data_IF_402011857537
#
_entry.id   IF_402011857537
#
_cell.length_a   1.000
_cell.length_b   1.000
_cell.length_c   1.000
_cell.angle_alpha   90.00
_cell.angle_beta   90.00
_cell.angle_gamma   90.00
#
_symmetry.space_group_name_H-M   'P 1'
#
loop_
_entity.id
_entity.type
_entity.pdbx_description
1 polymer ?
#
# COMPACT_ATOMS: atom_id res chain seq x y z
N UNK A 1 -3.47 18.94 44.71
CA UNK A 1 -5.09 18.42 45.72
C UNK A 1 -6.01 18.75 44.65
N UNK A 2 -5.91 17.33 44.41
CA UNK A 2 -7.72 17.09 43.76
C UNK A 2 -7.93 15.51 43.19
N UNK A 3 -8.35 15.02 44.03
CA UNK A 3 -8.39 13.27 43.84
C UNK A 3 -9.48 12.83 42.46
N UNK A 4 -8.73 11.91 41.67
CA UNK A 4 -9.78 11.48 41.04
C UNK A 4 -9.73 9.77 41.24
N UNK A 5 -10.74 9.63 41.67
CA UNK A 5 -11.57 8.11 42.04
C UNK A 5 -11.54 7.29 40.79
N UNK A 6 -10.76 6.53 40.55
CA UNK A 6 -11.44 5.49 39.13
C UNK A 6 -11.98 3.96 39.75
N UNK A 7 -12.82 3.97 39.59
CA UNK A 7 -13.31 2.72 39.76
C UNK A 7 -13.35 1.90 38.73
N UNK A 8 -12.74 0.73 38.22
CA UNK A 8 -12.51 0.10 37.19
C UNK A 8 -13.68 -1.37 37.55
N UNK A 9 -14.68 -1.62 36.64
CA UNK A 9 -15.00 -2.28 36.83
C UNK A 9 -15.08 -3.04 35.61
N UNK A 10 -14.42 -4.14 36.12
CA UNK A 10 -14.28 -6.04 35.15
C UNK A 10 -15.88 -6.31 35.28
N UNK A 11 -16.07 -6.21 33.38
CA UNK A 11 -17.82 -7.02 33.12
C UNK A 11 -18.05 -7.23 31.73
N UNK A 12 -17.63 -8.04 31.39
CA UNK A 12 -17.43 -9.18 29.92
C UNK A 12 -18.64 -9.90 29.99
N UNK A 13 -19.87 -9.61 29.24
CA UNK A 13 -20.59 -9.99 29.23
C UNK A 13 -20.89 -10.07 27.59
N UNK A 14 -20.83 -11.93 27.17
CA UNK A 14 -20.90 -12.52 26.21
C UNK A 14 -22.50 -12.24 25.62
N UNK A 15 -22.92 -11.78 24.03
CA UNK A 15 -24.28 -11.80 23.73
C UNK A 15 -24.38 -13.50 23.06
N UNK A 16 -25.17 -14.19 23.59
CA UNK A 16 -25.79 -14.81 23.02
C UNK A 16 -27.07 -15.10 22.64
N UNK A 17 -27.84 -15.56 21.18
CA UNK A 17 -29.04 -14.99 20.52
C UNK A 17 -30.37 -14.86 21.12
N UNK A 18 -30.77 -14.10 20.69
CA UNK A 18 -32.63 -13.85 20.21
C UNK A 18 -33.44 -15.18 21.16
N UNK A 19 -33.80 -14.90 21.96
CA UNK A 19 -35.14 -15.31 22.62
C UNK A 19 -36.51 -14.91 22.85
N UNK A 20 -37.16 -14.62 22.09
CA UNK A 20 -38.63 -13.55 22.44
C UNK A 20 -39.59 -13.94 23.59
N UNK A 21 -39.34 -13.44 24.40
CA UNK A 21 -40.75 -13.98 25.36
C UNK A 21 -41.27 -13.05 26.13
N UNK A 22 -42.54 -12.26 26.32
CA UNK A 22 -43.13 -11.60 27.12
C UNK A 22 -43.11 -11.73 28.61
N UNK A 23 -43.74 -10.37 29.38
CA UNK A 23 -44.13 -10.33 30.66
C UNK A 23 -43.79 -10.46 31.87
N UNK A 24 -44.04 -9.70 32.13
CA UNK A 24 -43.95 -9.34 33.85
C UNK A 24 -42.82 -8.91 34.94
N UNK A 25 -43.51 -7.17 34.73
CA UNK A 25 -42.99 -6.83 36.40
C UNK A 25 -42.78 -7.70 37.34
N UNK A 26 -41.84 -7.78 38.16
CA UNK A 26 -41.32 -8.04 39.47
C UNK A 26 -40.04 -7.17 40.04
N UNK A 27 -40.49 -6.18 40.82
CA UNK A 27 -39.61 -5.65 41.41
C UNK A 27 -39.26 -6.24 43.14
N UNK A 28 -38.31 -7.07 43.09
CA UNK A 28 -37.81 -7.68 44.40
C UNK A 28 -37.09 -6.51 45.01
N UNK A 29 -37.42 -6.49 46.06
CA UNK A 29 -36.57 -5.15 46.67
C UNK A 29 -35.67 -5.68 47.21
N UNK A 30 -34.80 -5.86 47.05
CA UNK A 30 -33.10 -6.50 47.88
C UNK A 30 -33.14 -5.64 49.06
N UNK A 31 -33.37 -6.28 50.54
CA UNK A 31 -33.15 -6.21 51.63
C UNK A 31 -31.43 -6.49 51.79
N UNK A 32 -30.61 -6.08 52.06
CA UNK A 32 -29.61 -5.71 52.43
C UNK A 32 -29.21 -6.12 54.02
N UNK A 33 -29.62 -7.40 54.70
CA UNK A 33 -29.31 -7.44 56.35
C UNK A 33 -27.55 -6.69 56.40
N UNK A 34 -27.51 -6.37 57.39
CA UNK A 34 -26.08 -6.18 58.07
C UNK A 34 -24.88 -7.55 58.22
N UNK A 35 -23.95 -7.51 58.13
CA UNK A 35 -23.24 -8.48 58.56
C UNK A 35 -22.63 -7.91 59.12
N UNK A 36 -22.81 -8.92 60.59
CA UNK A 36 -22.04 -8.45 62.23
C UNK A 36 -20.62 -8.44 61.83
N UNK A 37 -20.16 -7.24 62.59
CA UNK A 37 -18.33 -7.88 62.88
C UNK A 37 -18.06 -7.92 63.96
N UNK A 38 -18.22 -9.64 63.14
CA UNK A 38 -17.30 -10.38 64.56
C UNK A 38 -16.24 -11.22 63.60
N UNK A 39 -15.44 -11.29 62.92
CA UNK A 39 -14.04 -11.55 62.89
C UNK A 39 -12.99 -10.90 63.22
N UNK A 40 -12.01 -10.89 64.23
CA UNK A 40 -10.99 -9.96 64.67
C UNK A 40 -9.97 -10.94 64.23
N UNK A 41 -9.71 -12.01 62.96
CA UNK A 41 -8.72 -12.76 62.59
C UNK A 41 -8.27 -12.97 61.08
N UNK A 42 -8.93 -11.71 60.81
CA UNK A 42 -7.94 -11.27 59.64
C UNK A 42 -7.17 -9.90 59.22
N UNK A 43 -6.96 -9.35 60.01
CA UNK A 43 -5.74 -8.55 60.16
C UNK A 43 -3.83 -8.66 59.91
N UNK A 44 -3.95 -9.57 60.01
CA UNK A 44 -2.66 -10.34 59.86
C UNK A 44 -2.53 -10.66 58.15
N UNK A 45 -3.30 -10.85 57.39
CA UNK A 45 -2.71 -11.11 55.77
C UNK A 45 -2.86 -9.56 55.03
N UNK A 46 -3.38 -8.81 55.53
CA UNK A 46 -3.48 -7.40 54.86
C UNK A 46 -2.13 -6.45 55.01
N UNK A 47 -1.44 -6.61 56.27
CA UNK A 47 -0.29 -6.15 56.55
C UNK A 47 0.72 -6.52 55.46
N UNK A 48 1.32 -7.96 55.07
CA UNK A 48 2.43 -8.69 54.27
C UNK A 48 1.96 -8.67 53.07
N UNK A 49 0.68 -7.96 52.47
CA UNK A 49 0.70 -7.71 51.23
C UNK A 49 1.05 -6.37 50.94
N UNK A 50 0.27 -4.80 51.87
CA UNK A 50 0.63 -3.70 51.46
C UNK A 50 2.37 -3.82 51.49
N UNK A 51 3.18 -4.44 52.32
CA UNK A 51 4.96 -4.41 52.66
C UNK A 51 5.19 -4.78 51.03
N UNK A 52 4.86 -6.03 50.34
CA UNK A 52 5.27 -6.28 49.04
C UNK A 52 5.09 -5.63 48.25
N UNK A 53 3.71 -5.11 48.15
CA UNK A 53 3.17 -3.99 46.83
C UNK A 53 4.12 -2.69 47.46
N UNK A 54 4.69 -1.90 48.27
CA UNK A 54 5.78 -1.18 48.18
C UNK A 54 7.14 -1.56 47.83
N UNK A 55 7.50 -3.04 48.66
CA UNK A 55 8.47 -2.92 47.65
C UNK A 55 8.53 -2.95 45.94
N UNK A 56 7.73 -3.58 45.49
CA UNK A 56 7.37 -3.36 43.91
C UNK A 56 7.32 -2.20 43.71
N UNK A 57 6.95 -0.94 43.95
CA UNK A 57 6.66 -0.13 43.56
C UNK A 57 8.12 0.94 43.59
N UNK A 58 8.38 0.67 44.74
CA UNK A 58 10.20 1.19 44.80
C UNK A 58 11.41 1.19 44.00
N UNK A 59 10.86 -0.79 43.34
CA UNK A 59 12.06 -1.43 42.26
C UNK A 59 11.41 -0.77 41.03
N UNK A 60 10.18 -0.23 41.03
CA UNK A 60 9.32 0.23 39.28
C UNK A 60 10.11 1.33 39.41
N UNK A 61 9.85 2.26 40.32
CA UNK A 61 10.55 3.77 40.47
C UNK A 61 11.80 3.61 40.00
N UNK A 62 12.65 2.86 40.52
CA UNK A 62 14.50 2.94 40.10
C UNK A 62 14.72 2.20 38.86
N UNK A 63 13.80 1.38 38.53
CA UNK A 63 13.86 0.82 37.51
C UNK A 63 13.30 2.20 36.36
N UNK A 64 12.40 2.82 36.53
CA UNK A 64 12.23 4.03 35.59
C UNK A 64 13.32 5.11 35.36
N UNK A 65 13.50 5.50 36.90
CA UNK A 65 15.06 6.61 36.73
C UNK A 65 16.46 5.91 36.00
N UNK A 66 16.14 4.54 35.77
CA UNK A 66 17.35 3.79 35.01
C UNK A 66 17.33 4.07 33.75
N UNK A 67 15.70 3.54 33.02
CA UNK A 67 15.45 3.88 31.92
C UNK A 67 15.28 5.30 31.14
N UNK A 68 14.77 5.72 32.17
CA UNK A 68 14.96 7.41 31.91
C UNK A 68 16.20 8.27 31.34
N UNK A 69 17.10 7.87 32.63
CA UNK A 69 18.51 8.51 32.45
C UNK A 69 19.31 7.78 31.37
N UNK A 70 19.10 6.01 30.78
CA UNK A 70 19.77 5.75 29.33
C UNK A 70 19.18 6.46 28.26
N UNK A 71 17.66 6.90 28.40
CA UNK A 71 17.29 7.68 27.37
C UNK A 71 17.57 9.13 27.23
N UNK A 72 17.88 9.82 28.28
CA UNK A 72 18.81 10.94 27.74
C UNK A 72 19.90 10.96 27.69
N UNK A 73 20.74 9.50 28.19
CA UNK A 73 21.86 10.04 27.52
C UNK A 73 22.31 9.64 26.20
N UNK A 74 21.32 8.32 25.86
CA UNK A 74 21.21 8.47 24.09
C UNK A 74 20.97 9.32 23.41
N UNK A 75 19.85 10.34 23.38
CA UNK A 75 19.21 11.64 23.23
C UNK A 75 20.34 12.47 22.85
N UNK A 76 20.84 12.55 24.03
CA UNK A 76 22.27 13.40 23.87
C UNK A 76 23.67 13.19 22.92
N UNK A 77 23.93 11.62 23.06
CA UNK A 77 24.57 11.29 22.05
C UNK A 77 24.27 11.34 20.48
N UNK A 78 22.65 11.13 20.39
CA UNK A 78 22.14 11.13 19.36
C UNK A 78 22.09 12.54 18.49
N UNK A 79 22.15 13.67 19.37
CA UNK A 79 21.93 15.31 19.58
C UNK A 79 23.40 15.41 18.80
N UNK A 80 24.34 15.12 19.50
CA UNK A 80 25.76 15.39 18.95
C UNK A 80 26.27 15.27 17.65
N UNK A 81 26.19 13.75 17.54
CA UNK A 81 25.96 13.39 16.16
C UNK A 81 25.88 13.84 15.32
N UNK A 82 24.37 14.17 14.77
CA UNK A 82 23.45 14.79 13.88
C UNK A 82 24.16 16.31 13.68
N UNK A 83 24.40 16.91 14.92
CA UNK A 83 25.04 18.22 14.98
C UNK A 83 26.63 18.24 13.93
N UNK A 84 27.43 16.84 14.53
CA UNK A 84 28.50 17.36 13.93
C UNK A 84 28.35 16.58 12.23
N UNK A 85 27.66 15.89 12.09
CA UNK A 85 27.60 15.08 10.89
C UNK A 85 26.87 16.58 10.07
N UNK A 86 26.07 17.23 10.05
CA UNK A 86 25.27 18.72 9.88
C UNK A 86 26.21 20.27 9.18
N UNK A 87 27.32 19.87 10.04
CA UNK A 87 28.07 20.87 10.06
C UNK A 87 29.33 20.56 8.41
N UNK A 88 29.52 19.21 8.29
CA UNK A 88 30.01 18.69 6.99
C UNK A 88 28.88 18.62 5.95
N UNK A 89 27.90 18.40 5.99
CA UNK A 89 27.16 18.02 5.01
C UNK A 89 26.59 19.46 4.17
N UNK A 90 26.41 20.08 5.10
CA UNK A 90 25.89 21.75 4.88
C UNK A 90 26.89 22.60 3.76
N UNK A 91 28.57 22.61 3.73
CA UNK A 91 29.37 23.00 3.04
C UNK A 91 29.36 22.19 1.39
N UNK A 92 29.26 20.72 1.84
CA UNK A 92 29.02 19.72 0.18
C UNK A 92 28.07 20.28 -0.59
N UNK A 93 26.56 20.40 0.59
CA UNK A 93 25.25 20.79 -0.51
C UNK A 93 25.33 21.89 -1.33
N UNK A 94 25.62 23.03 -0.55
CA UNK A 94 26.57 24.61 -1.18
C UNK A 94 26.96 24.33 -2.08
N UNK A 95 28.48 23.77 -2.27
CA UNK A 95 29.09 23.34 -2.83
C UNK A 95 28.80 22.53 -4.35
N UNK A 96 27.39 21.73 -4.21
CA UNK A 96 26.81 21.25 -5.28
C UNK A 96 25.55 22.16 -5.91
N UNK A 97 25.23 22.62 -5.16
CA UNK A 97 24.19 23.99 -5.56
C UNK A 97 25.11 25.27 -6.97
N UNK A 98 25.97 25.03 -5.75
CA UNK A 98 26.44 26.34 -7.04
C UNK A 98 27.54 25.42 -8.20
N UNK A 99 27.71 24.52 -8.05
CA UNK A 99 28.61 23.95 -9.28
C UNK A 99 27.46 23.76 -10.36
N UNK A 100 25.89 22.96 -10.09
CA UNK A 100 25.21 23.07 -10.94
C UNK A 100 24.41 24.79 -11.32
N UNK A 101 24.24 25.74 -10.52
CA UNK A 101 24.78 27.10 -11.06
C UNK A 101 25.40 27.18 -12.07
N UNK A 102 26.81 27.24 -12.22
CA UNK A 102 27.84 27.56 -12.76
C UNK A 102 27.45 26.43 -14.30
N UNK A 103 26.74 25.07 -14.42
CA UNK A 103 26.99 24.24 -14.99
C UNK A 103 25.33 24.92 -16.01
N UNK A 104 24.52 25.09 -15.09
CA UNK A 104 23.23 25.81 -16.12
C UNK A 104 23.51 26.95 -16.77
N UNK A 105 24.25 28.16 -16.22
CA UNK A 105 24.52 29.20 -16.72
C UNK A 105 25.42 29.17 -17.92
N UNK A 106 26.31 28.16 -18.10
CA UNK A 106 27.14 27.48 -19.52
C UNK A 106 25.99 27.17 -20.68
N UNK A 107 25.29 26.28 -20.55
CA UNK A 107 24.25 25.57 -21.18
C UNK A 107 23.75 26.91 -21.30
N UNK A 108 22.50 27.81 -21.05
CA UNK A 108 22.05 29.10 -21.25
C UNK A 108 23.16 29.89 -22.30
N UNK A 109 24.31 30.54 -22.55
CA UNK A 109 24.89 31.17 -23.08
C UNK A 109 25.56 30.40 -24.42
N UNK A 110 25.29 28.99 -24.40
CA UNK A 110 25.86 28.17 -25.93
C UNK A 110 24.99 28.25 -26.61
N UNK A 111 23.84 28.70 -26.48
CA UNK A 111 22.62 28.29 -27.53
C UNK A 111 22.36 29.96 -28.10
N UNK A 112 23.13 30.44 -29.02
CA UNK A 112 23.02 31.50 -30.07
C UNK A 112 22.20 30.71 -31.24
N UNK A 113 21.42 30.07 -30.96
CA UNK A 113 20.47 29.36 -32.31
C UNK A 113 20.35 30.51 -33.43
N UNK A 114 21.27 30.24 -34.23
CA UNK A 114 20.74 30.76 -35.72
C UNK A 114 19.82 29.53 -36.40
N UNK A 115 18.94 30.59 -36.27
CA UNK A 115 17.72 29.69 -36.71
C UNK A 115 17.89 29.83 -38.82
N UNK A 116 18.14 28.58 -39.37
CA UNK A 116 17.81 28.93 -40.61
C UNK A 116 16.71 29.10 -41.10
N UNK A 117 16.00 30.22 -41.41
CA UNK A 117 14.94 30.33 -42.66
C UNK A 117 14.84 29.29 -43.31
N UNK A 118 14.08 28.04 -43.29
CA UNK A 118 13.27 27.25 -44.31
C UNK A 118 11.95 27.20 -44.15
N UNK A 119 11.14 27.95 -44.51
CA UNK A 119 9.44 28.00 -43.65
C UNK A 119 8.92 27.96 -45.54
N UNK A 120 8.12 26.97 -45.75
CA UNK A 120 7.57 26.68 -46.55
C UNK A 120 6.34 27.49 -46.61
N UNK A 121 6.34 27.99 -47.37
CA UNK A 121 4.70 29.25 -47.72
C UNK A 121 3.74 28.45 -47.87
N UNK A 122 2.82 28.15 -46.87
CA UNK A 122 1.28 27.89 -47.55
C UNK A 122 0.16 28.21 -46.78
N UNK A 123 -0.37 29.46 -47.74
CA UNK A 123 -1.53 29.91 -47.82
C UNK A 123 -2.89 29.30 -46.79
N UNK A 124 -3.38 30.83 -46.38
CA UNK A 124 -4.29 31.14 -46.01
C UNK A 124 -5.67 30.67 -46.25
N UNK A 125 -6.12 29.73 -46.06
CA UNK A 125 -7.83 29.51 -46.22
C UNK A 125 -7.88 29.39 -45.04
N UNK A 126 -9.47 30.53 -45.21
CA UNK A 126 -10.65 30.52 -44.23
C UNK A 126 -11.30 29.96 -43.31
N UNK A 127 -11.28 29.47 -42.51
CA UNK A 127 -11.84 28.90 -41.69
C UNK A 127 -13.36 29.29 -41.20
N UNK A 128 -14.56 29.75 -42.04
CA UNK A 128 -15.88 29.46 -41.46
C UNK A 128 -16.21 28.51 -40.67
N UNK A 129 -16.25 29.45 -39.11
CA UNK A 129 -17.36 28.09 -38.23
C UNK A 129 -18.61 28.46 -38.42
N UNK A 130 -19.39 27.43 -38.92
CA UNK A 130 -20.44 27.28 -39.12
C UNK A 130 -21.19 26.20 -38.53
N UNK A 131 -21.94 26.42 -37.50
CA UNK A 131 -22.80 25.99 -36.10
C UNK A 131 -22.91 24.91 -36.34
N UNK A 132 -23.81 23.81 -36.07
CA UNK A 132 -24.22 22.62 -35.34
C UNK A 132 -25.35 22.92 -34.84
N UNK A 133 -26.48 23.13 -36.03
CA UNK A 133 -27.93 22.82 -35.09
C UNK A 133 -28.09 21.46 -35.31
N UNK A 134 -28.58 20.39 -34.42
CA UNK A 134 -28.80 19.32 -34.32
C UNK A 134 -30.35 18.84 -35.06
N UNK A 135 -30.34 18.32 -36.21
CA UNK A 135 -31.24 17.12 -36.57
C UNK A 135 -30.92 15.86 -37.03
N UNK A 136 -31.74 14.77 -36.68
CA UNK A 136 -31.82 13.41 -36.86
C UNK A 136 -32.20 13.26 -37.87
N UNK A 137 -31.36 13.03 -39.09
CA UNK A 137 -32.03 11.81 -40.19
C UNK A 137 -31.25 11.44 -41.04
N UNK A 138 -30.94 10.07 -41.33
CA UNK A 138 -30.17 9.51 -42.45
C UNK A 138 -28.68 9.95 -43.07
N UNK A 139 -27.85 9.01 -41.66
CA UNK A 139 -26.27 9.20 -42.27
C UNK A 139 -25.79 8.37 -43.11
N UNK A 140 -26.10 8.30 -44.69
CA UNK A 140 -25.17 8.25 -45.62
C UNK A 140 -23.60 8.25 -45.34
N UNK A 141 -22.86 6.98 -45.66
CA UNK A 141 -21.74 7.35 -45.36
C UNK A 141 -20.84 8.32 -46.02
N UNK A 142 -20.03 9.02 -45.64
CA UNK A 142 -19.29 9.96 -45.86
C UNK A 142 -18.00 8.92 -46.10
N UNK A 143 -17.83 8.54 -47.34
CA UNK A 143 -16.52 8.02 -47.76
C UNK A 143 -16.01 9.21 -47.84
N UNK A 144 -14.88 9.88 -47.36
CA UNK A 144 -14.11 10.94 -47.83
C UNK A 144 -12.66 10.49 -48.49
N UNK A 145 -12.01 10.83 -49.31
CA UNK A 145 -11.44 10.36 -50.43
C UNK A 145 -10.15 10.17 -49.90
N UNK A 146 -9.96 8.67 -50.32
CA UNK A 146 -8.25 8.63 -51.23
C UNK A 146 -7.16 9.15 -50.37
N UNK A 147 -6.89 9.08 -49.27
CA UNK A 147 -5.89 8.91 -48.67
C UNK A 147 -5.65 8.14 -47.48
N UNK A 148 -6.19 7.09 -47.61
CA UNK A 148 -6.21 6.13 -45.95
C UNK A 148 -5.86 4.40 -45.64
N UNK A 149 -5.73 4.01 -47.45
CA UNK A 149 -5.26 2.57 -47.56
C UNK A 149 -3.78 2.18 -46.77
N UNK A 150 -3.03 3.08 -46.31
CA UNK A 150 -1.85 2.90 -45.75
C UNK A 150 -2.09 2.63 -44.52
N UNK A 151 -3.20 2.74 -43.79
CA UNK A 151 -3.05 3.05 -42.20
C UNK A 151 -3.53 1.15 -41.65
N UNK A 152 -4.32 0.76 -43.18
CA UNK A 152 -5.18 -0.52 -42.38
C UNK A 152 -4.16 -1.96 -42.12
N UNK A 153 -2.95 -2.04 -43.00
CA UNK A 153 -2.05 -3.13 -42.94
C UNK A 153 -1.41 -2.95 -41.60
N UNK A 154 -0.59 -1.42 -41.58
CA UNK A 154 -0.06 -1.53 -39.85
C UNK A 154 -0.51 -1.76 -39.07
N UNK A 155 -2.09 -1.12 -38.95
CA UNK A 155 -2.97 -1.51 -37.75
C UNK A 155 -2.93 -3.03 -37.29
N UNK A 156 -3.21 -3.88 -38.74
CA UNK A 156 -3.34 -5.01 -38.64
C UNK A 156 -2.55 -5.79 -37.90
N UNK A 157 -1.03 -5.70 -38.52
CA UNK A 157 0.34 -5.99 -38.03
C UNK A 157 0.23 -5.65 -36.34
N UNK A 158 0.10 -4.73 -36.05
CA UNK A 158 0.05 -4.21 -34.81
C UNK A 158 -0.77 -4.76 -33.92
N UNK A 159 -1.89 -4.97 -34.43
CA UNK A 159 -2.66 -5.71 -33.69
C UNK A 159 -2.44 -7.33 -33.67
N UNK A 160 -1.67 -7.81 -34.28
CA UNK A 160 -1.03 -9.33 -34.19
C UNK A 160 -0.27 -9.42 -33.23
N UNK A 161 0.70 -8.78 -33.78
CA UNK A 161 2.10 -8.48 -32.75
C UNK A 161 1.55 -8.42 -31.33
N UNK A 162 0.32 -7.47 -30.87
CA UNK A 162 -0.29 -7.29 -29.50
C UNK A 162 -0.97 -8.65 -29.19
N UNK A 163 -1.54 -9.30 -30.35
CA UNK A 163 -2.29 -10.60 -29.42
C UNK A 163 -1.20 -11.60 -29.40
N UNK A 164 -0.03 -11.70 -30.02
CA UNK A 164 1.27 -12.62 -29.79
C UNK A 164 1.80 -12.27 -28.60
N UNK A 165 2.13 -10.98 -28.16
CA UNK A 165 2.71 -10.66 -27.13
C UNK A 165 2.05 -10.95 -25.76
N UNK A 166 0.82 -10.77 -26.01
CA UNK A 166 -0.36 -11.31 -24.99
C UNK A 166 -0.16 -12.80 -24.51
N UNK A 167 -0.42 -13.40 -25.99
CA UNK A 167 -0.22 -14.63 -25.56
C UNK A 167 1.00 -15.44 -25.37
N UNK A 168 2.21 -14.87 -25.53
CA UNK A 168 3.27 -14.96 -25.07
C UNK A 168 3.44 -14.72 -23.29
N UNK A 169 2.87 -13.85 -23.10
CA UNK A 169 2.91 -12.97 -21.60
C UNK A 169 1.77 -14.54 -20.77
N UNK A 170 0.50 -14.68 -21.37
CA UNK A 170 0.10 -15.49 -20.97
C UNK A 170 0.65 -16.99 -20.58
N UNK A 171 1.11 -17.37 -21.34
CA UNK A 171 2.10 -18.55 -21.07
C UNK A 171 3.05 -18.47 -20.50
N UNK A 172 3.55 -17.36 -20.14
CA UNK A 172 4.82 -17.21 -19.03
C UNK A 172 4.53 -16.82 -17.94
N UNK A 173 3.03 -16.21 -17.75
CA UNK A 173 2.40 -16.18 -16.36
C UNK A 173 1.80 -17.82 -15.92
N UNK A 174 1.34 -18.64 -16.69
CA UNK A 174 0.56 -19.83 -16.44
C UNK A 174 1.42 -21.02 -16.40
N UNK A 175 2.84 -20.62 -16.50
CA UNK A 175 4.00 -21.64 -16.49
C UNK A 175 4.75 -21.64 -14.93
N UNK A 176 4.42 -20.11 -14.70
CA UNK A 176 4.83 -19.58 -13.19
C UNK A 176 4.29 -19.92 -12.14
N UNK A 177 2.81 -20.18 -12.35
CA UNK A 177 1.39 -19.98 -11.17
C UNK A 177 0.99 -21.41 -11.45
N UNK A 178 1.44 -22.13 -12.37
CA UNK A 178 1.15 -23.56 -12.26
C UNK A 178 0.54 -24.47 -11.26
N UNK A 179 -0.54 -24.86 -10.49
CA UNK A 179 -0.67 -25.44 -9.10
C UNK A 179 -1.08 -24.69 -8.50
N UNK A 180 -1.28 -23.52 -8.39
CA UNK A 180 -1.51 -22.62 -7.35
C UNK A 180 -2.85 -21.93 -7.54
N UNK A 181 -3.60 -21.38 -6.69
CA UNK A 181 -4.86 -20.57 -6.40
C UNK A 181 -4.82 -19.07 -8.08
N UNK A 182 -3.52 -19.02 -7.54
CA UNK A 182 -3.34 -17.40 -8.93
C UNK A 182 -3.53 -18.47 -10.68
N UNK A 183 -3.62 -19.38 -10.55
CA UNK A 183 -4.10 -19.69 -12.35
C UNK A 183 -5.23 -19.54 -12.00
N UNK A 184 -5.73 -19.19 -11.66
CA UNK A 184 -7.28 -18.75 -12.22
C UNK A 184 -7.72 -17.14 -12.03
N UNK A 185 -6.37 -16.40 -11.96
CA UNK A 185 -5.84 -15.27 -12.88
C UNK A 185 -5.60 -14.66 -13.57
N UNK A 186 -4.62 -16.07 -14.18
CA UNK A 186 -3.42 -15.72 -15.75
C UNK A 186 -4.57 -14.66 -16.52
N UNK A 187 -5.44 -15.34 -17.09
CA UNK A 187 -6.12 -14.46 -18.36
C UNK A 187 -6.20 -12.83 -17.79
N UNK A 188 -6.87 -12.97 -16.82
CA UNK A 188 -6.94 -11.47 -16.34
C UNK A 188 -5.80 -10.57 -16.02
N UNK A 189 -4.60 -11.21 -15.86
CA UNK A 189 -3.07 -10.66 -15.51
C UNK A 189 -2.67 -10.72 -17.28
N UNK A 190 -2.81 -11.16 -17.95
CA UNK A 190 -2.80 -11.18 -18.81
C UNK A 190 -3.23 -9.80 -20.18
N UNK A 191 -3.86 -9.64 -19.92
CA UNK A 191 -4.42 -8.16 -20.39
C UNK A 191 -3.99 -7.50 -19.82
N UNK A 192 -2.31 -7.09 -18.88
CA UNK A 192 -2.28 -6.48 -18.20
C UNK A 192 -0.74 -5.99 -18.80
N UNK A 193 -0.40 -5.08 -19.09
CA UNK A 193 0.86 -4.52 -19.41
C UNK A 193 2.15 -5.37 -18.66
N UNK A 194 3.36 -5.92 -19.44
CA UNK A 194 4.27 -6.98 -18.88
C UNK A 194 4.76 -6.71 -18.11
N UNK A 195 5.10 -5.19 -17.77
CA UNK A 195 5.89 -4.73 -16.53
C UNK A 195 5.01 -4.88 -15.17
N UNK A 196 3.54 -4.40 -15.56
CA UNK A 196 2.60 -4.73 -15.02
C UNK A 196 2.45 -5.93 -13.91
N UNK A 197 2.18 -6.90 -15.45
CA UNK A 197 1.46 -8.19 -15.11
C UNK A 197 3.02 -8.71 -13.92
N UNK A 198 4.17 -8.47 -14.52
CA UNK A 198 5.66 -8.64 -13.87
C UNK A 198 5.45 -8.89 -12.44
N UNK A 199 4.73 -7.36 -12.07
CA UNK A 199 4.64 -6.78 -10.45
C UNK A 199 3.89 -7.86 -10.24
N UNK A 200 2.52 -7.84 -10.79
CA UNK A 200 1.14 -8.83 -9.72
C UNK A 200 1.78 -9.76 -9.62
N UNK A 201 2.55 -11.05 -10.63
CA UNK A 201 3.03 -12.27 -10.18
C UNK A 201 4.25 -12.14 -9.18
N UNK A 202 4.99 -11.39 -9.17
CA UNK A 202 6.53 -11.22 -8.88
C UNK A 202 5.98 -10.95 -7.08
N UNK A 203 5.05 -9.82 -6.78
CA UNK A 203 4.42 -9.68 -5.23
C UNK A 203 3.57 -10.73 -4.62
N UNK A 204 3.07 -11.49 -5.69
CA UNK A 204 2.07 -12.50 -5.05
C UNK A 204 2.92 -13.82 -4.52
N UNK A 205 3.68 -13.65 -5.19
CA UNK A 205 4.83 -15.18 -5.00
C UNK A 205 5.25 -14.95 -3.41
N UNK A 206 5.57 -13.45 -3.17
CA UNK A 206 6.38 -12.87 -2.12
C UNK A 206 5.35 -13.42 -1.00
N UNK A 207 4.03 -12.53 -0.62
CA UNK A 207 2.86 -12.18 -0.10
C UNK A 207 2.64 -13.44 0.10
N UNK A 208 2.24 -13.96 -0.83
CA UNK A 208 0.98 -15.50 -0.14
C UNK A 208 1.55 -16.28 -0.97
N UNK A 209 2.76 -16.79 -1.47
CA UNK A 209 2.98 -17.96 -2.42
C UNK A 209 2.18 -18.22 -3.42
N UNK A 210 1.73 -17.16 -3.92
CA UNK A 210 0.69 -17.21 -5.38
C UNK A 210 -0.82 -17.65 -4.84
N UNK A 211 -0.99 -17.47 -3.82
CA UNK A 211 -2.47 -17.53 -3.04
C UNK A 211 -2.41 -18.85 -2.23
N UNK A 212 -1.25 -19.49 -1.97
CA UNK A 212 -1.05 -20.36 -1.34
C UNK A 212 -1.47 -20.42 0.36
N UNK A 213 -0.68 -18.96 0.86
CA UNK A 213 -1.64 -18.55 2.03
C UNK A 213 -2.46 -17.65 2.09
N UNK A 214 -3.49 -17.20 1.25
CA UNK A 214 -4.28 -16.44 1.26
C UNK A 214 -5.15 -16.55 2.44
N UNK A 215 -5.71 -15.18 2.43
CA UNK A 215 -7.06 -15.42 3.50
C UNK A 215 -8.51 -15.89 2.92
N UNK A 216 -8.66 -16.65 4.16
CA UNK A 216 -10.48 -17.20 3.80
C UNK A 216 -10.95 -16.70 4.55
N UNK A 217 -12.40 -16.63 3.80
CA UNK A 217 -13.59 -16.52 4.68
C UNK A 217 -14.69 -18.00 4.37
N UNK A 218 -15.15 -18.46 5.80
CA UNK A 218 -15.97 -19.67 5.62
C UNK A 218 -15.46 -20.46 4.64
N UNK A 219 -14.57 -20.99 4.34
CA UNK A 219 -13.35 -22.03 3.34
C UNK A 219 -13.78 -21.11 1.94
N UNK A 220 -13.81 -20.19 1.40
CA UNK A 220 -13.82 -19.91 0.70
C UNK A 220 -12.38 -18.66 0.40
N UNK A 221 -11.75 -18.95 -0.97
CA UNK A 221 -10.69 -17.60 -1.48
C UNK A 221 -11.30 -16.21 -1.43
N UNK A 222 -10.38 -15.92 -0.56
CA UNK A 222 -10.55 -14.25 -0.72
C UNK A 222 -9.60 -13.48 -1.60
N UNK A 223 -9.28 -14.25 -2.69
CA UNK A 223 -8.17 -14.04 -3.75
C UNK A 223 -6.96 -12.33 -3.63
N UNK A 224 -7.08 -12.74 -2.37
CA UNK A 224 -5.86 -11.53 -1.78
C UNK A 224 -4.40 -12.10 -2.00
N UNK A 225 -3.56 -11.84 -2.97
CA UNK A 225 -2.10 -12.39 -2.88
C UNK A 225 -1.71 -11.61 -2.58
N UNK A 226 -1.70 -10.48 -2.46
CA UNK A 226 -0.80 -9.07 -2.22
C UNK A 226 -0.83 -8.59 -1.08
N UNK A 227 -1.35 -9.03 -0.13
CA UNK A 227 -1.57 -8.15 1.57
C UNK A 227 -2.06 -6.89 1.26
N UNK A 228 -3.40 -7.05 0.15
CA UNK A 228 -3.90 -5.74 -0.44
C UNK A 228 -4.86 -5.29 0.54
N UNK A 229 -4.58 -3.53 0.85
CA UNK A 229 -5.78 -2.76 1.74
C UNK A 229 -6.26 -1.73 1.14
N UNK A 230 -7.50 -2.00 0.55
CA UNK A 230 -8.36 -0.86 0.12
C UNK A 230 -9.56 -0.48 0.06
N UNK A 231 -10.21 -1.21 1.24
CA UNK A 231 -11.61 -0.92 1.52
C UNK A 231 -12.20 -2.35 0.95
N UNK A 232 -14.18 -1.86 0.92
CA UNK A 232 -14.33 -3.26 0.93
C UNK A 232 -15.07 -3.93 2.02
N UNK A 233 -15.56 -5.51 1.69
CA UNK A 233 -15.31 -6.59 2.74
C UNK A 233 -14.30 -6.66 3.02
N UNK A 234 -13.72 -6.69 4.02
CA UNK A 234 -12.52 -7.15 4.74
C UNK A 234 -12.33 -8.16 5.63
N UNK A 235 -11.16 -9.18 5.94
CA UNK A 235 -11.39 -9.85 7.00
C UNK A 235 -10.30 -9.22 8.36
N UNK A 236 -9.54 -10.00 9.45
CA UNK A 236 -8.75 -9.73 10.45
C UNK A 236 -7.68 -9.37 9.92
N UNK A 237 -7.39 -8.18 10.32
CA UNK A 237 -6.15 -7.23 9.53
C UNK A 237 -6.04 -6.35 8.92
N UNK A 238 -7.93 -6.11 8.11
CA UNK A 238 -8.02 -5.30 7.37
C UNK A 238 -7.58 -5.28 5.81
N UNK A 239 -7.07 -6.47 5.60
CA UNK A 239 -7.26 -7.08 4.14
C UNK A 239 -8.36 -7.21 3.40
N UNK A 240 -8.47 -6.80 2.32
CA UNK A 240 -9.55 -6.36 1.60
C UNK A 240 -9.84 -7.96 1.40
N UNK A 241 -10.90 -8.76 0.86
CA UNK A 241 -11.57 -9.55 0.17
C UNK A 241 -12.36 -9.79 -0.83
N UNK A 242 -11.74 -9.65 -1.77
CA UNK A 242 -12.35 -9.71 -3.02
C UNK A 242 -13.19 -10.82 -3.48
N UNK A 243 -14.50 -10.19 -4.27
CA UNK A 243 -15.47 -11.13 -4.80
C UNK A 243 -15.36 -11.96 -5.79
N UNK A 244 -13.94 -12.19 -6.78
CA UNK A 244 -13.59 -13.01 -7.77
C UNK A 244 -12.34 -12.44 -7.99
N UNK A 245 -11.38 -13.25 -8.72
CA UNK A 245 -10.14 -13.15 -9.47
C UNK A 245 -10.10 -11.70 -10.09
N UNK A 246 -11.13 -11.83 -11.34
CA UNK A 246 -10.72 -10.56 -12.18
C UNK A 246 -10.61 -9.16 -11.03
N UNK A 247 -11.63 -9.28 -10.20
CA UNK A 247 -11.94 -8.12 -9.59
C UNK A 247 -10.53 -7.63 -8.93
N UNK A 248 -9.73 -9.20 -8.09
CA UNK A 248 -8.29 -8.57 -7.74
C UNK A 248 -7.65 -8.31 -8.01
N UNK A 249 -7.35 -8.47 -9.72
CA UNK A 249 -6.37 -8.12 -10.54
C UNK A 249 -6.59 -6.79 -10.97
N UNK A 250 -7.85 -6.78 -10.73
CA UNK A 250 -8.61 -5.00 -11.45
C UNK A 250 -7.71 -4.18 -10.32
N UNK A 251 -8.01 -4.49 -9.15
CA UNK A 251 -7.94 -3.30 -7.97
C UNK A 251 -6.35 -3.62 -7.60
N UNK A 252 -5.65 -4.66 -7.62
CA UNK A 252 -4.15 -4.62 -7.35
C UNK A 252 -3.32 -3.58 -8.67
N UNK A 253 -3.92 -4.69 -10.05
CA UNK A 253 -3.31 -3.71 -11.54
C UNK A 253 -3.25 -2.14 -11.00
N UNK A 254 -4.80 -1.92 -11.00
CA UNK A 254 -4.43 -0.04 -11.22
C UNK A 254 -3.91 0.24 -10.14
N UNK A 255 -3.31 -0.27 -9.11
CA UNK A 255 -2.21 -0.07 -7.73
C UNK A 255 -1.03 0.30 -8.74
N UNK A 256 -0.64 -1.34 -8.79
CA UNK A 256 0.62 -1.03 -9.80
C UNK A 256 0.83 -0.22 -10.95
N UNK A 257 -0.28 -0.29 -11.76
CA UNK A 257 -0.12 0.59 -13.28
C UNK A 257 0.16 2.43 -12.64
N UNK A 258 -0.57 2.54 -11.52
CA UNK A 258 0.02 4.46 -11.00
C UNK A 258 1.09 4.38 -10.70
N UNK A 259 2.33 2.71 -10.18
CA UNK A 259 3.35 3.20 -9.32
C UNK A 259 4.13 2.92 -10.98
N UNK A 260 3.81 2.08 -11.87
CA UNK A 260 4.41 2.54 -13.30
C UNK A 260 4.55 3.71 -13.96
N UNK A 261 3.32 4.11 -13.92
CA UNK A 261 2.89 5.49 -14.43
C UNK A 261 4.12 6.39 -14.07
N UNK A 262 4.61 6.46 -12.38
CA UNK A 262 5.68 7.48 -12.10
C UNK A 262 6.91 6.76 -12.14
N UNK A 263 7.12 5.69 -13.23
CA UNK A 263 8.69 5.78 -13.47
C UNK A 263 9.29 4.59 -12.88
N UNK A 264 8.26 3.63 -12.09
CA UNK A 264 8.64 2.22 -11.35
C UNK A 264 8.64 1.26 -12.43
N UNK A 265 10.07 0.74 -12.89
CA UNK A 265 10.85 -0.08 -13.54
C UNK A 265 11.21 -1.31 -13.23
N UNK A 266 11.58 -1.23 -12.25
CA UNK A 266 12.07 -2.39 -11.30
C UNK A 266 11.15 -2.67 -9.62
N UNK A 267 11.54 -4.42 -9.03
CA UNK A 267 11.54 -4.64 -7.80
C UNK A 267 12.12 -3.29 -7.01
N UNK A 268 13.05 -2.76 -6.76
CA UNK A 268 14.08 -1.56 -5.88
C UNK A 268 13.06 -0.90 -5.86
N UNK A 269 12.65 -0.35 -7.01
CA UNK A 269 11.97 0.95 -6.81
C UNK A 269 10.06 0.84 -6.77
N UNK A 270 10.06 -0.38 -6.31
CA UNK A 270 8.43 -0.84 -6.27
C UNK A 270 8.42 -1.04 -4.39
N UNK A 271 9.75 -0.28 -3.74
CA UNK A 271 9.75 -0.53 -2.27
C UNK A 271 8.17 0.45 -1.44
N UNK A 272 7.84 1.05 -2.07
CA UNK A 272 6.05 1.61 -1.65
C UNK A 272 5.43 0.84 -1.59
N UNK A 273 5.05 -0.56 -2.67
CA UNK A 273 4.07 -1.38 -2.11
C UNK A 273 4.44 -2.24 -0.35
N UNK A 274 5.89 -2.63 -0.42
CA UNK A 274 6.33 -2.91 0.94
C UNK A 274 5.95 -2.22 2.45
N UNK A 275 6.56 -0.90 1.91
CA UNK A 275 6.74 -0.04 3.31
C UNK A 275 5.96 0.73 3.35
N UNK A 276 4.59 1.30 2.33
CA UNK A 276 4.40 2.41 2.22
C UNK A 276 4.69 3.68 2.10
N UNK A 277 4.55 4.88 3.01
CA UNK A 277 5.26 6.00 2.84
C UNK A 277 6.75 5.90 3.15
N UNK A 278 7.40 5.19 4.34
CA UNK A 278 8.29 5.06 4.85
C UNK A 278 8.84 3.52 5.49
N UNK A 279 9.94 3.22 5.00
CA UNK A 279 11.06 2.04 4.95
C UNK A 279 11.44 2.04 6.74
N UNK A 280 11.52 3.25 7.75
CA UNK A 280 12.28 3.30 8.54
C UNK A 280 11.28 2.11 9.78
N UNK A 281 10.24 1.39 10.03
CA UNK A 281 10.16 0.42 10.75
C UNK A 281 10.80 -0.89 10.31
N UNK A 282 11.01 -1.07 9.21
CA UNK A 282 11.93 -2.07 8.44
C UNK A 282 13.40 -2.30 8.61
N UNK A 283 13.52 -3.61 9.00
CA UNK A 283 15.12 -3.47 8.49
C UNK A 283 15.98 -3.86 7.31
N UNK A 284 17.16 -3.48 7.07
CA UNK A 284 17.32 -3.42 5.84
C UNK A 284 17.51 -4.56 4.77
N UNK A 285 17.97 -5.50 5.88
CA UNK A 285 17.63 -6.92 5.17
C UNK A 285 16.44 -7.30 5.07
N UNK A 286 15.57 -7.27 5.17
CA UNK A 286 14.11 -7.73 5.17
C UNK A 286 13.74 -7.02 3.80
N UNK A 287 14.25 -5.81 3.64
CA UNK A 287 13.68 -5.26 2.28
C UNK A 287 14.29 -5.49 1.27
N UNK A 288 15.89 -5.97 1.13
CA UNK A 288 16.43 -6.06 0.35
C UNK A 288 15.57 -7.57 -0.04
N UNK A 289 15.74 -8.45 1.21
CA UNK A 289 15.38 -9.55 0.53
C UNK A 289 14.18 -9.50 -0.12
N UNK A 290 12.72 -9.35 0.12
CA UNK A 290 11.78 -8.88 -0.49
C UNK A 290 12.16 -8.19 -2.13
N UNK A 291 12.88 -7.13 -1.97
CA UNK A 291 12.91 -7.11 -3.47
C UNK A 291 14.01 -8.11 -4.51
N UNK A 292 14.99 -9.01 -3.71
CA UNK A 292 15.02 -9.75 -4.04
C UNK A 292 13.91 -11.13 -4.19
N UNK A 293 12.75 -11.60 -3.41
CA UNK A 293 12.16 -12.50 -3.68
C UNK A 293 11.24 -11.91 -5.42
N UNK A 294 10.77 -10.97 -4.93
CA UNK A 294 9.62 -10.03 -5.91
C UNK A 294 10.46 -10.71 -7.15
N UNK A 295 11.54 -10.05 -7.26
CA UNK A 295 12.86 -10.20 -8.49
C UNK A 295 12.62 -11.64 -9.18
N UNK A 296 12.77 -12.80 -8.29
CA UNK A 296 12.98 -13.99 -9.42
C UNK A 296 11.66 -13.71 -10.29
N UNK A 297 10.48 -13.48 -10.14
CA UNK A 297 9.42 -14.03 -11.08
C UNK A 297 9.58 -12.65 -12.01
N UNK A 298 9.66 -11.76 -11.30
CA UNK A 298 9.39 -10.19 -12.16
C UNK A 298 10.32 -10.46 -13.59
N UNK A 299 11.74 -10.86 -13.41
CA UNK A 299 12.60 -10.64 -14.30
C UNK A 299 12.59 -11.59 -15.46
N UNK A 300 11.79 -12.78 -15.30
CA UNK A 300 11.36 -14.05 -15.85
C UNK A 300 10.11 -13.70 -16.66
N UNK A 301 9.60 -12.87 -16.42
CA UNK A 301 8.53 -12.35 -17.13
C UNK A 301 8.63 -10.94 -17.90
N UNK A 302 9.36 -9.96 -17.16
CA UNK A 302 9.45 -8.87 -18.00
C UNK A 302 11.34 -8.97 -18.63
N UNK A 303 11.61 -10.14 -19.23
CA UNK A 303 12.96 -10.01 -20.01
C UNK A 303 12.67 -9.92 -21.55
#
# INVERSE_FOLDING_TARGET
MSNWSKSVIFGGIYPAPFGEKEGKNNSRKIQFSPVSADSIHERGWAGTRISQLENLLEMAKKSWEKSKSLYLSIKNNLKSHIRQKQELYWPVLVAIVLLCFVFVSKIAFAKEFSIPNNLPIEDSSKLNLVGFENHPSAGKTCLVDGKNIINSEKLAEASKNFDKEKEELKTDIASIVKNTPMAAMVDSISEKDRTVAAFIVGIAMKESKFGVYSPKVAGRDCYNYWGFKGGGKTVAGGYTCFSSPEDAVEAVGKRIEKMVAKGVRNPAQAISWKCGSSCAGHGAENVRKWIADVGVNFYKINS
#
